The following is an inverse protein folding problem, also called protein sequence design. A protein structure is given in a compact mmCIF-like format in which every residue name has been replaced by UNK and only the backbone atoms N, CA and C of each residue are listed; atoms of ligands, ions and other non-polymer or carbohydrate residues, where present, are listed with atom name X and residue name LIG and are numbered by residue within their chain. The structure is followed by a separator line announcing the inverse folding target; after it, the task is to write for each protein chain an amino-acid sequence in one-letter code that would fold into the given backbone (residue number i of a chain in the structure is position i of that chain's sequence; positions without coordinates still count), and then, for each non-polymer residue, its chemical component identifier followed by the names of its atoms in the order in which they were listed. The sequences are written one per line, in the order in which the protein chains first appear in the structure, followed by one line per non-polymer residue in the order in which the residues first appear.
data_IF_033056368146
#
_entry.id   IF_033056368146
#
_cell.length_a   1.000
_cell.length_b   1.000
_cell.length_c   1.000
_cell.angle_alpha   90.00
_cell.angle_beta   90.00
_cell.angle_gamma   90.00
#
_symmetry.space_group_name_H-M   'P 1'
#
loop_
_entity.id
_entity.type
_entity.pdbx_description
1 polymer ?
#
# COMPACT_ATOMS: atom_id res chain seq x y z
N UNK A 1 -13.16 13.89 -3.09
CA UNK A 1 -14.06 13.05 -3.26
C UNK A 1 -14.99 11.93 -2.46
N UNK A 2 -16.33 11.56 -2.32
CA UNK A 2 -16.42 10.58 -1.58
C UNK A 2 -15.83 8.87 -1.54
N UNK A 3 -15.85 8.76 -0.65
CA UNK A 3 -15.08 6.83 -0.95
C UNK A 3 -15.81 6.25 -2.05
N UNK A 4 -17.08 6.06 -1.76
CA UNK A 4 -18.01 5.14 -3.05
C UNK A 4 -17.91 5.90 -4.30
N UNK A 5 -17.80 7.16 -4.94
CA UNK A 5 -17.59 7.84 -5.97
C UNK A 5 -15.88 7.34 -6.25
N UNK A 6 -15.08 7.49 -5.51
CA UNK A 6 -13.55 6.91 -5.80
C UNK A 6 -13.75 5.52 -6.15
N UNK A 7 -14.53 4.70 -5.46
CA UNK A 7 -14.45 3.50 -5.97
C UNK A 7 -15.26 3.33 -7.62
N UNK A 8 -15.89 3.90 -7.34
CA UNK A 8 -16.75 3.48 -8.81
C UNK A 8 -15.77 4.14 -9.97
N UNK A 9 -15.24 5.45 -9.74
CA UNK A 9 -13.81 5.52 -10.61
C UNK A 9 -13.19 4.80 -10.85
N UNK A 10 -12.03 4.01 -10.12
CA UNK A 10 -11.19 3.40 -10.44
C UNK A 10 -11.90 1.70 -10.83
N UNK A 11 -12.85 1.52 -10.36
CA UNK A 11 -13.47 0.32 -10.95
C UNK A 11 -13.78 0.10 -12.60
N UNK A 12 -13.93 1.77 -12.41
CA UNK A 12 -14.84 1.59 -14.44
C UNK A 12 -13.20 1.63 -15.04
N UNK A 13 -12.01 2.10 -14.70
CA UNK A 13 -10.86 2.16 -15.39
C UNK A 13 -10.00 0.80 -15.10
N UNK A 14 -10.65 0.31 -14.47
CA UNK A 14 -9.83 -1.39 -14.18
C UNK A 14 -10.83 -2.07 -15.42
N UNK A 15 -12.38 -2.02 -15.22
CA UNK A 15 -13.13 -2.80 -16.16
C UNK A 15 -12.20 -2.16 -17.62
N UNK A 16 -12.17 -1.48 -18.18
CA UNK A 16 -11.20 -0.61 -19.29
C UNK A 16 -10.22 -1.25 -19.56
N UNK A 17 -9.15 -1.27 -18.01
CA UNK A 17 -7.39 -1.96 -18.62
C UNK A 17 -8.12 -3.98 -18.87
N UNK A 18 -8.80 -4.23 -18.18
CA UNK A 18 -9.01 -5.50 -18.31
C UNK A 18 -10.12 -5.93 -19.80
N UNK A 19 -10.19 -4.79 -20.48
CA UNK A 19 -10.73 -5.35 -21.74
C UNK A 19 -10.64 -4.49 -22.74
N UNK A 20 -9.59 -3.71 -22.41
CA UNK A 20 -8.70 -2.94 -23.83
C UNK A 20 -7.12 -3.30 -23.95
N UNK A 21 -6.44 -2.74 -24.69
CA UNK A 21 -5.18 -2.78 -24.63
C UNK A 21 -3.89 -1.88 -23.46
N UNK A 22 -4.78 -1.17 -22.88
CA UNK A 22 -3.81 -0.08 -22.05
C UNK A 22 -4.12 -0.28 -20.47
N UNK A 23 -3.01 -0.65 -19.87
CA UNK A 23 -2.90 -1.14 -18.34
C UNK A 23 -3.54 0.24 -17.62
N UNK A 24 -3.69 -0.45 -16.57
CA UNK A 24 -4.26 0.38 -15.49
C UNK A 24 -3.61 1.96 -14.79
N UNK A 25 -2.12 1.63 -14.82
CA UNK A 25 -1.50 2.88 -14.97
C UNK A 25 -1.34 3.78 -15.92
N UNK A 26 -1.47 3.34 -16.99
CA UNK A 26 -1.56 4.23 -18.47
C UNK A 26 -3.10 4.70 -18.51
N UNK A 27 -3.78 4.53 -18.08
CA UNK A 27 -5.47 4.76 -18.42
C UNK A 27 -5.54 5.99 -16.88
N UNK A 28 -5.29 5.79 -15.74
CA UNK A 28 -4.83 7.00 -14.68
C UNK A 28 -4.04 8.12 -15.15
N UNK A 29 -3.07 8.04 -16.01
CA UNK A 29 -2.02 8.80 -16.26
C UNK A 29 -2.65 10.08 -17.53
N UNK A 30 -3.59 9.14 -18.36
CA UNK A 30 -4.36 9.93 -18.96
C UNK A 30 -6.24 10.41 -18.56
N UNK A 31 -6.23 9.68 -17.43
CA UNK A 31 -7.91 9.95 -16.83
C UNK A 31 -7.95 11.36 -16.15
N UNK A 32 -8.63 12.70 -16.42
CA UNK A 32 -8.75 13.93 -15.86
C UNK A 32 -9.46 13.76 -14.55
N UNK A 33 -9.49 12.73 -13.59
CA UNK A 33 -10.16 13.08 -12.16
C UNK A 33 -8.83 12.49 -11.51
N UNK A 34 -7.75 12.54 -12.32
CA UNK A 34 -6.28 12.03 -11.44
C UNK A 34 -5.61 13.18 -11.62
N UNK A 35 -4.53 13.57 -10.63
CA UNK A 35 -3.24 14.66 -10.64
C UNK A 35 -1.86 14.02 -11.22
N UNK A 36 -1.11 14.36 -11.17
CA UNK A 36 0.40 14.27 -10.99
C UNK A 36 0.61 12.93 -9.87
N UNK A 37 0.36 13.48 -8.64
CA UNK A 37 0.83 13.12 -7.63
C UNK A 37 -0.19 11.27 -6.74
N UNK A 38 -1.29 11.82 -7.67
CA UNK A 38 -2.09 10.50 -7.99
C UNK A 38 -1.88 9.42 -8.49
N UNK A 39 -1.09 9.61 -9.73
CA UNK A 39 -0.40 8.85 -10.70
C UNK A 39 0.67 8.18 -9.97
N UNK A 40 1.34 9.05 -9.39
CA UNK A 40 2.40 7.90 -8.21
C UNK A 40 2.40 7.18 -7.54
N UNK A 41 0.82 7.19 -7.10
CA UNK A 41 0.06 6.09 -6.25
C UNK A 41 0.18 4.63 -6.95
N UNK A 42 0.64 4.52 -8.34
CA UNK A 42 0.17 3.33 -9.06
C UNK A 42 1.64 2.83 -9.62
N UNK A 43 1.99 1.33 -8.78
CA UNK A 43 3.27 1.41 -9.25
C UNK A 43 3.28 0.32 -8.63
N UNK A 44 4.56 -0.47 -9.02
CA UNK A 44 5.27 -1.60 -8.12
C UNK A 44 5.94 -1.51 -6.88
N UNK A 45 5.15 -1.95 -5.50
CA UNK A 45 5.64 -1.92 -4.45
C UNK A 45 5.12 -0.14 -3.58
N UNK A 46 4.71 0.72 -4.54
CA UNK A 46 4.02 2.22 -4.27
C UNK A 46 3.35 1.68 -2.88
N UNK A 47 1.96 0.43 -3.01
CA UNK A 47 0.90 0.59 -2.00
C UNK A 47 1.31 -0.06 -1.13
N UNK A 48 2.69 -0.49 -1.06
CA UNK A 48 3.03 -1.37 0.39
C UNK A 48 4.06 0.06 0.80
N UNK A 49 4.49 0.46 -0.01
CA UNK A 49 5.46 1.46 0.82
C UNK A 49 4.75 2.75 1.66
N UNK A 50 3.37 2.90 1.00
CA UNK A 50 2.86 3.97 1.98
C UNK A 50 1.84 3.65 3.68
N UNK A 51 2.40 2.38 3.85
CA UNK A 51 1.94 1.33 4.95
C UNK A 51 2.43 1.73 6.45
N UNK A 52 2.43 2.81 6.79
CA UNK A 52 3.20 3.91 7.44
C UNK A 52 2.73 3.05 9.44
N UNK A 53 1.57 3.14 9.41
CA UNK A 53 0.91 3.00 10.62
C UNK A 53 1.20 1.44 11.65
N UNK A 54 1.61 1.73 12.83
CA UNK A 54 2.50 0.85 13.12
C UNK A 54 1.15 -0.79 13.17
N UNK A 55 1.83 -1.77 13.10
CA UNK A 55 1.89 -2.71 12.85
C UNK A 55 1.02 -3.10 11.18
N UNK A 56 1.47 -2.54 10.76
CA UNK A 56 1.38 -2.14 9.28
C UNK A 56 2.45 -2.93 8.21
N UNK A 57 2.48 -3.02 7.24
CA UNK A 57 2.89 -4.10 6.18
C UNK A 57 4.22 -3.01 4.94
N UNK A 58 4.37 -2.02 5.51
CA UNK A 58 5.41 -1.16 5.28
C UNK A 58 6.77 -1.27 5.77
N UNK A 59 7.72 -0.93 4.97
CA UNK A 59 8.95 -1.30 5.18
C UNK A 59 9.78 -1.40 6.72
N UNK A 60 9.25 0.15 7.01
CA UNK A 60 9.38 0.41 8.48
C UNK A 60 8.74 0.18 9.29
N UNK A 61 7.48 0.06 9.21
CA UNK A 61 6.70 -0.91 10.35
C UNK A 61 7.21 -1.78 10.33
N UNK A 62 7.34 -2.86 8.85
CA UNK A 62 7.89 -4.18 9.33
C UNK A 62 9.25 -4.52 9.77
N UNK A 63 9.94 -3.70 9.98
CA UNK A 63 11.46 -3.53 10.55
C UNK A 63 11.30 -3.22 12.08
N UNK A 64 10.31 -2.04 12.52
CA UNK A 64 9.60 -1.26 14.02
C UNK A 64 9.33 -2.66 14.50
N UNK A 65 8.75 -3.98 13.58
CA UNK A 65 8.08 -4.66 14.65
C UNK A 65 9.01 -5.78 14.44
N UNK A 66 9.99 -6.41 13.95
CA UNK A 66 10.97 -6.85 13.63
C UNK A 66 11.70 -6.52 15.61
N UNK A 67 12.64 -5.30 15.08
CA UNK A 67 13.04 -4.82 16.39
C UNK A 67 11.97 -4.81 17.71
N UNK A 68 11.24 -4.83 17.93
CA UNK A 68 10.36 -4.79 19.20
C UNK A 68 10.68 -6.71 19.39
N UNK A 69 9.95 -7.33 18.64
CA UNK A 69 10.12 -8.53 18.86
C UNK A 69 10.96 -9.33 19.06
N UNK A 70 12.39 -8.77 18.82
CA UNK A 70 13.53 -9.61 19.20
C UNK A 70 13.75 -9.00 20.38
N UNK A 71 13.62 -7.74 20.84
CA UNK A 71 13.59 -7.12 22.21
C UNK A 71 12.92 -8.47 23.23
N UNK A 72 11.48 -8.51 22.65
CA UNK A 72 10.11 -9.13 23.70
C UNK A 72 10.89 -10.42 23.99
N UNK A 73 11.34 -11.11 22.78
CA UNK A 73 11.82 -12.78 22.38
C UNK A 73 13.14 -12.35 23.75
N UNK A 74 13.79 -11.79 23.89
CA UNK A 74 15.10 -11.40 24.56
C UNK A 74 14.89 -11.37 26.06
N UNK A 75 13.61 -10.54 26.30
CA UNK A 75 13.39 -9.96 27.52
C UNK A 75 12.31 -11.86 28.16
N UNK A 76 11.54 -12.55 27.94
CA UNK A 76 11.31 -13.56 27.48
C UNK A 76 12.12 -14.76 27.91
N UNK A 77 12.88 -14.65 27.38
CA UNK A 77 14.04 -15.60 27.76
C UNK A 77 14.97 -15.59 28.98
N UNK A 78 15.28 -14.23 29.15
CA UNK A 78 16.04 -13.83 30.42
C UNK A 78 14.56 -14.27 31.58
N UNK A 79 13.12 -13.65 31.80
CA UNK A 79 12.33 -14.06 32.73
C UNK A 79 12.87 -15.71 32.61
N UNK A 80 12.56 -16.22 32.06
CA UNK A 80 12.22 -17.99 32.15
C UNK A 80 13.67 -18.78 32.37
N UNK A 81 14.67 -18.05 32.83
CA UNK A 81 15.93 -18.37 32.87
C UNK A 81 16.95 -19.75 31.95
N UNK A 82 16.11 -19.70 30.60
CA UNK A 82 17.00 -19.48 29.33
C UNK A 82 17.80 -19.41 28.28
#
# INVERSE_FOLDING_TARGET
MPFRQAHAVVGALVQEALTGSQSLQQLIATSPDFDADAQQLIGSGVGVQLRSSPGAAGPLAAQDQRTRFALVIASLRTSLAI
#
